data_IF_093054137310
#
_entry.id   IF_093054137310
#
_cell.length_a   1.000
_cell.length_b   1.000
_cell.length_c   1.000
_cell.angle_alpha   90.00
_cell.angle_beta   90.00
_cell.angle_gamma   90.00
#
_symmetry.space_group_name_H-M   'P 1'
#
loop_
_entity.id
_entity.type
_entity.pdbx_description
1 polymer ?
#
# COMPACT_ATOMS: atom_id res chain seq x y z
N UNK A 1 -61.49 -49.77 15.10
CA UNK A 1 -59.39 -49.76 15.04
C UNK A 1 -59.73 -48.36 14.70
N UNK A 2 -59.69 -47.13 15.67
CA UNK A 2 -59.39 -46.26 15.26
C UNK A 2 -58.00 -45.41 14.59
N UNK A 3 -57.55 -45.30 13.41
CA UNK A 3 -56.21 -45.11 13.20
C UNK A 3 -55.92 -43.25 13.59
N UNK A 4 -54.83 -42.65 14.54
CA UNK A 4 -54.28 -41.87 14.51
C UNK A 4 -53.54 -41.47 13.30
N UNK A 5 -53.50 -40.65 12.88
CA UNK A 5 -52.65 -39.74 11.81
C UNK A 5 -52.03 -38.91 12.61
N UNK A 6 -50.82 -38.82 13.09
CA UNK A 6 -49.64 -37.99 13.48
C UNK A 6 -49.06 -36.83 12.41
N UNK A 7 -49.64 -35.89 12.47
CA UNK A 7 -48.61 -35.27 11.40
C UNK A 7 -47.34 -34.35 12.29
N UNK A 8 -46.02 -34.97 11.67
CA UNK A 8 -45.13 -34.44 11.74
C UNK A 8 -44.90 -32.92 11.02
N UNK A 9 -45.01 -31.83 11.72
CA UNK A 9 -45.06 -30.29 11.19
C UNK A 9 -42.96 -30.37 11.22
N UNK A 10 -42.35 -30.67 10.62
CA UNK A 10 -40.85 -30.09 9.82
C UNK A 10 -41.03 -28.62 10.25
N UNK A 11 -40.60 -28.18 11.33
CA UNK A 11 -40.07 -26.63 11.52
C UNK A 11 -38.61 -26.80 10.58
N UNK A 12 -38.61 -26.32 9.33
CA UNK A 12 -36.99 -26.33 8.29
C UNK A 12 -36.39 -24.96 9.48
N UNK A 13 -35.03 -24.84 10.27
CA UNK A 13 -34.58 -24.29 10.89
C UNK A 13 -33.71 -23.97 9.26
N UNK A 14 -33.94 -22.51 8.67
CA UNK A 14 -33.44 -21.73 7.60
C UNK A 14 -32.07 -21.11 8.57
N UNK A 15 -30.96 -22.18 8.48
CA UNK A 15 -29.82 -21.54 8.66
C UNK A 15 -29.39 -20.33 7.56
N UNK A 16 -29.61 -19.11 7.59
CA UNK A 16 -28.40 -18.34 7.07
C UNK A 16 -27.48 -18.08 7.23
N UNK A 17 -26.47 -19.24 6.08
CA UNK A 17 -25.56 -18.92 5.85
C UNK A 17 -24.84 -17.34 5.79
N UNK A 18 -24.42 -16.55 6.87
CA UNK A 18 -23.92 -15.31 6.90
C UNK A 18 -22.25 -15.85 5.95
N UNK A 19 -22.26 -15.51 4.78
CA UNK A 19 -21.52 -15.93 4.09
C UNK A 19 -20.62 -14.16 4.38
N UNK A 20 -19.27 -15.07 4.74
CA UNK A 20 -18.12 -14.49 5.58
C UNK A 20 -18.13 -13.29 4.57
N UNK A 21 -18.24 -12.00 4.79
CA UNK A 21 -17.80 -10.99 3.34
C UNK A 21 -16.42 -11.18 2.98
N UNK A 22 -15.75 -9.86 2.17
CA UNK A 22 -14.59 -10.21 2.03
C UNK A 22 -13.74 -10.28 2.81
N UNK A 23 -12.62 -10.79 3.07
CA UNK A 23 -11.74 -10.29 4.40
C UNK A 23 -10.95 -9.20 4.17
N UNK A 24 -10.70 -8.33 5.26
CA UNK A 24 -9.95 -7.27 5.34
C UNK A 24 -8.66 -7.63 5.90
N UNK A 25 -7.74 -7.80 4.54
CA UNK A 25 -6.55 -7.91 4.96
C UNK A 25 -5.59 -6.44 4.46
N UNK A 26 -4.89 -6.01 5.63
CA UNK A 26 -4.07 -5.57 5.35
C UNK A 26 -3.16 -5.47 5.99
N UNK A 27 -1.67 -5.12 5.14
CA UNK A 27 -0.37 -4.86 5.62
C UNK A 27 0.43 -3.64 5.68
N UNK A 28 0.68 -3.31 6.54
CA UNK A 28 0.75 -3.69 8.14
C UNK A 28 -0.84 -3.28 8.63
N UNK A 29 -0.81 -4.87 9.87
CA UNK A 29 -2.71 -4.83 10.47
C UNK A 29 -2.74 -3.44 11.38
N UNK A 30 -3.60 -2.68 11.10
CA UNK A 30 -4.02 -1.61 11.35
C UNK A 30 -4.36 -1.75 12.95
N UNK A 31 -4.06 -1.04 13.73
CA UNK A 31 -4.80 -0.95 14.82
C UNK A 31 -6.24 -0.98 15.52
N UNK A 32 -7.06 -0.37 14.38
CA UNK A 32 -8.53 -1.13 14.70
C UNK A 32 -8.57 -1.15 12.68
N UNK A 33 -9.81 -2.16 13.24
CA UNK A 33 -11.15 -2.48 11.87
C UNK A 33 -12.28 -2.97 12.03
N UNK A 34 -13.19 -2.35 11.88
CA UNK A 34 -14.40 -2.59 12.32
C UNK A 34 -15.51 -2.78 10.74
N UNK A 35 -15.85 -4.21 10.66
CA UNK A 35 -16.28 -4.34 9.28
C UNK A 35 -17.62 -3.63 9.48
N UNK A 36 -17.97 -3.16 8.50
CA UNK A 36 -19.78 -2.82 7.54
C UNK A 36 -20.52 -3.46 7.44
N UNK A 37 -21.42 -3.04 6.67
CA UNK A 37 -22.55 -3.81 5.62
C UNK A 37 -22.16 -3.42 4.02
N UNK A 38 -22.34 -4.04 3.57
CA UNK A 38 -22.47 -4.28 2.01
C UNK A 38 -20.64 -3.82 1.42
N UNK A 39 -20.27 -3.28 0.24
CA UNK A 39 -19.59 -3.01 -0.63
C UNK A 39 -19.58 -1.94 -1.43
N UNK A 40 -18.13 -1.29 -1.54
CA UNK A 40 -18.01 -0.29 -3.06
C UNK A 40 -17.22 -0.76 -3.60
N UNK A 41 -17.70 -0.54 -5.31
CA UNK A 41 -16.76 -0.73 -6.47
C UNK A 41 -16.31 0.67 -7.09
N UNK A 42 -14.69 0.33 -7.22
CA UNK A 42 -14.12 1.17 -7.31
C UNK A 42 -13.75 0.82 -9.04
N UNK A 43 -13.91 1.54 -10.18
CA UNK A 43 -13.58 1.27 -11.23
C UNK A 43 -13.13 2.75 -11.66
N UNK A 44 -12.57 2.99 -13.10
CA UNK A 44 -12.21 3.70 -14.07
C UNK A 44 -13.18 4.95 -13.51
N UNK A 45 -13.85 4.93 -14.12
CA UNK A 45 -15.30 5.92 -13.71
C UNK A 45 -15.22 6.31 -11.94
N UNK A 46 -14.94 6.05 -11.18
CA UNK A 46 -14.51 6.34 -9.87
C UNK A 46 -13.84 8.12 -9.86
N UNK A 47 -14.49 8.94 -9.40
CA UNK A 47 -14.04 10.30 -9.05
C UNK A 47 -12.81 10.07 -7.85
N UNK A 48 -12.01 10.60 -7.47
CA UNK A 48 -11.13 11.06 -6.45
C UNK A 48 -10.80 12.61 -6.41
N UNK A 49 -12.49 12.37 -4.82
CA UNK A 49 -12.41 13.82 -4.57
C UNK A 49 -11.54 14.69 -3.72
N UNK A 50 -10.81 16.03 -4.20
CA UNK A 50 -9.39 16.45 -3.68
C UNK A 50 -9.12 17.71 -3.64
N UNK A 51 -9.05 18.44 -2.56
CA UNK A 51 -9.28 20.13 -2.99
C UNK A 51 -8.07 20.50 -3.39
N UNK A 52 -7.79 21.85 -2.69
CA UNK A 52 -6.48 22.52 -4.08
C UNK A 52 -5.04 22.23 -3.49
N UNK A 53 -5.15 21.29 -2.13
CA UNK A 53 -3.56 21.13 -1.97
C UNK A 53 -2.92 19.68 -2.70
N UNK A 54 -1.98 20.38 -2.86
CA UNK A 54 -1.22 19.77 -4.10
C UNK A 54 -0.66 18.65 -3.74
N UNK A 55 -0.35 17.79 -2.40
CA UNK A 55 0.16 16.92 -1.80
C UNK A 55 -1.02 15.86 -2.13
N UNK A 56 -2.01 16.25 -1.45
CA UNK A 56 -3.36 15.00 -1.61
C UNK A 56 -3.51 15.03 -3.41
N UNK A 57 -3.56 15.71 -4.19
CA UNK A 57 -3.40 15.92 -5.14
C UNK A 57 -2.07 14.81 -6.14
N UNK A 58 -1.01 14.80 -5.39
CA UNK A 58 -0.02 13.28 -5.61
C UNK A 58 -0.71 12.27 -5.28
N UNK A 59 -0.76 12.41 -4.13
CA UNK A 59 -1.47 11.07 -3.70
C UNK A 59 -2.31 10.27 -4.16
N UNK A 60 -3.43 11.26 -4.66
CA UNK A 60 -4.55 10.90 -5.26
C UNK A 60 -3.87 10.23 -6.92
N UNK A 61 -3.15 11.07 -7.61
CA UNK A 61 -2.52 10.53 -8.49
C UNK A 61 -1.63 8.98 -9.02
N UNK A 62 -0.99 8.98 -7.63
CA UNK A 62 0.03 7.32 -7.38
C UNK A 62 -1.23 6.77 -7.15
N UNK A 63 -2.00 6.92 -6.37
CA UNK A 63 -2.83 5.80 -5.99
C UNK A 63 -4.37 5.46 -7.32
N UNK A 64 -4.44 6.06 -8.21
CA UNK A 64 -5.48 5.86 -9.27
C UNK A 64 -4.41 5.42 -10.48
N UNK A 65 -2.92 5.37 -10.27
CA UNK A 65 -2.19 4.95 -11.43
C UNK A 65 -1.73 3.30 -10.59
N UNK A 66 -1.62 3.04 -9.41
CA UNK A 66 -1.54 1.79 -8.80
C UNK A 66 -2.31 1.18 -9.06
N UNK A 67 -3.78 1.59 -8.62
CA UNK A 67 -5.20 0.99 -9.01
C UNK A 67 -5.45 0.33 -10.19
N UNK A 68 -5.23 1.49 -11.48
CA UNK A 68 -5.15 1.18 -12.95
C UNK A 68 -5.83 -0.08 -13.47
N UNK A 69 -4.78 -0.84 -13.59
CA UNK A 69 -4.70 -2.02 -13.66
C UNK A 69 -5.56 -3.47 -13.39
N UNK A 70 -6.30 -3.01 -12.22
CA UNK A 70 -7.60 -3.59 -11.39
C UNK A 70 -8.88 -2.92 -11.89
N UNK A 71 -8.71 -1.83 -11.96
CA UNK A 71 -10.13 -1.19 -11.92
C UNK A 71 -10.52 -0.67 -13.86
N UNK A 72 -9.46 -1.20 -14.17
CA UNK A 72 -10.04 -0.89 -16.03
C UNK A 72 -9.61 0.57 -16.65
N UNK A 73 -8.77 1.69 -16.10
CA UNK A 73 -7.94 2.72 -16.28
C UNK A 73 -7.99 3.74 -14.77
N UNK A 74 -7.28 4.84 -15.05
CA UNK A 74 -6.60 5.64 -14.84
C UNK A 74 -7.81 6.75 -14.12
N UNK A 75 -8.66 6.54 -12.61
CA UNK A 75 -9.70 7.47 -12.50
C UNK A 75 -9.24 9.27 -12.25
N UNK A 76 -9.97 9.49 -12.38
CA UNK A 76 -10.23 11.45 -12.83
C UNK A 76 -10.02 12.20 -10.80
N UNK A 77 -9.45 13.21 -11.04
CA UNK A 77 -9.45 13.53 -9.59
C UNK A 77 -10.08 15.28 -9.93
N UNK A 78 -11.03 15.23 -8.92
CA UNK A 78 -11.81 16.47 -9.06
C UNK A 78 -12.03 17.05 -7.42
N UNK A 79 -12.86 18.62 -7.45
CA UNK A 79 -13.34 18.75 -6.21
C UNK A 79 -13.86 18.23 -4.99
N UNK A 80 -14.92 17.13 -5.74
CA UNK A 80 -15.64 16.43 -4.89
C UNK A 80 -15.71 15.01 -5.64
N UNK A 81 -15.41 13.95 -5.43
CA UNK A 81 -15.64 12.72 -6.38
C UNK A 81 -16.33 11.30 -4.94
N UNK A 82 -16.11 10.41 -5.16
CA UNK A 82 -16.84 9.13 -4.54
C UNK A 82 -15.79 8.61 -4.03
N UNK A 83 -14.56 9.24 -3.65
CA UNK A 83 -13.18 8.54 -3.17
C UNK A 83 -12.70 10.26 -2.01
N UNK A 84 -13.14 10.61 -1.30
CA UNK A 84 -12.97 11.74 -0.58
C UNK A 84 -11.43 11.58 0.49
N UNK A 85 -10.79 12.67 0.14
CA UNK A 85 -9.41 12.56 1.04
C UNK A 85 -9.38 14.47 1.41
N UNK A 86 -9.01 14.21 2.59
CA UNK A 86 -9.30 15.42 3.57
C UNK A 86 -8.13 15.19 4.28
N UNK A 87 -7.04 16.32 4.98
CA UNK A 87 -6.24 16.55 6.21
C UNK A 87 -7.39 16.78 7.38
N UNK A 88 -7.47 16.28 8.50
CA UNK A 88 -7.97 16.75 9.87
C UNK A 88 -7.02 16.53 10.84
N UNK A 89 -6.66 18.12 11.02
CA UNK A 89 -5.96 18.18 12.38
C UNK A 89 -6.11 17.53 13.82
N UNK A 90 -6.69 17.32 13.95
CA UNK A 90 -7.45 16.67 15.08
C UNK A 90 -7.13 15.34 15.28
N UNK A 91 -6.04 14.77 13.99
CA UNK A 91 -5.50 13.50 14.19
C UNK A 91 -3.98 13.14 14.39
N UNK A 92 -3.38 12.54 14.81
CA UNK A 92 -1.73 12.26 14.66
C UNK A 92 -1.45 12.80 13.51
N UNK A 93 0.22 13.80 13.35
CA UNK A 93 0.82 13.42 12.01
C UNK A 93 0.65 12.63 11.06
N UNK A 94 1.07 11.34 11.54
CA UNK A 94 0.98 10.35 10.45
C UNK A 94 -0.37 8.99 10.52
N UNK A 95 -1.54 9.34 11.82
CA UNK A 95 -2.60 8.75 11.72
C UNK A 95 -3.43 8.95 10.12
N UNK A 96 -4.32 8.02 10.39
CA UNK A 96 -5.28 7.87 9.46
C UNK A 96 -6.75 7.26 9.88
N UNK A 97 -7.70 7.70 9.28
CA UNK A 97 -8.98 6.92 9.40
C UNK A 97 -9.35 6.69 7.94
N UNK A 98 -9.97 5.41 7.45
CA UNK A 98 -10.49 4.96 6.25
C UNK A 98 -11.87 4.50 6.16
N UNK A 99 -13.07 5.17 5.49
CA UNK A 99 -14.18 5.00 5.98
C UNK A 99 -15.05 4.30 4.15
N UNK A 100 -15.15 2.87 4.32
CA UNK A 100 -15.76 2.38 3.08
C UNK A 100 -17.27 2.35 3.05
N UNK A 101 -18.42 2.88 2.91
CA UNK A 101 -19.45 2.55 2.71
C UNK A 101 -20.09 2.32 1.45
N UNK A 102 -21.56 2.03 1.25
CA UNK A 102 -21.22 1.85 -0.46
C UNK A 102 -21.90 3.02 -1.20
N UNK A 103 -22.00 3.92 -0.53
CA UNK A 103 -22.51 5.42 -0.72
C UNK A 103 -20.86 6.08 -1.60
N UNK A 104 -19.85 5.30 -0.98
CA UNK A 104 -18.09 5.79 -1.44
C UNK A 104 -17.34 5.71 0.11
N UNK A 105 -16.31 6.41 -0.35
CA UNK A 105 -15.16 6.26 0.54
C UNK A 105 -14.54 7.33 1.08
N UNK A 106 -14.02 7.65 2.05
CA UNK A 106 -13.44 8.98 2.61
C UNK A 106 -12.26 8.33 3.60
N UNK A 107 -11.46 8.81 3.28
CA UNK A 107 -9.90 9.16 4.08
C UNK A 107 -9.11 10.48 4.46
N UNK A 108 -9.36 10.12 5.54
CA UNK A 108 -8.64 11.44 6.65
C UNK A 108 -7.31 10.86 7.15
N UNK A 109 -6.37 11.93 7.31
CA UNK A 109 -5.13 11.83 7.91
C UNK A 109 -4.64 13.10 8.20
N UNK A 110 -4.06 13.07 9.56
CA UNK A 110 -3.24 13.90 10.32
C UNK A 110 -2.72 15.61 9.45
N UNK A 111 -1.90 14.68 8.41
CA UNK A 111 -1.41 15.16 7.10
C UNK A 111 -1.66 14.90 5.84
N UNK A 112 -1.30 15.53 4.79
CA UNK A 112 -1.02 14.47 3.31
C UNK A 112 -0.51 13.38 3.75
N UNK A 113 0.89 12.97 4.39
CA UNK A 113 1.61 11.47 4.65
C UNK A 113 0.29 10.97 4.99
N UNK A 114 -0.39 11.03 6.39
CA UNK A 114 -1.76 10.26 6.79
C UNK A 114 -2.49 10.16 5.91
N UNK A 115 -3.29 11.06 4.90
CA UNK A 115 -3.80 10.48 3.92
C UNK A 115 -2.94 9.18 3.08
N UNK A 116 -2.04 9.74 3.01
CA UNK A 116 -0.98 8.81 2.10
C UNK A 116 -1.00 7.68 2.00
N UNK A 117 -0.78 7.20 4.08
CA UNK A 117 -1.00 5.52 4.60
C UNK A 117 -2.15 5.34 3.84
N UNK A 118 -3.55 6.03 4.81
CA UNK A 118 -4.69 5.86 4.25
C UNK A 118 -5.09 5.26 2.86
N UNK A 119 -4.24 6.11 1.65
CA UNK A 119 -5.08 5.28 0.31
C UNK A 119 -3.85 3.98 0.30
N UNK A 120 -2.43 3.71 1.37
CA UNK A 120 -2.12 2.79 0.74
C UNK A 120 -2.69 1.18 1.63
N UNK A 121 -3.80 1.54 2.43
CA UNK A 121 -4.67 0.77 2.84
C UNK A 121 -5.85 0.38 2.13
N UNK A 122 -6.24 1.56 1.12
CA UNK A 122 -7.01 1.28 0.10
C UNK A 122 -7.15 0.69 -0.74
N UNK A 123 -5.59 1.09 -0.96
CA UNK A 123 -5.16 0.50 -2.51
C UNK A 123 -5.03 -1.21 -1.77
N UNK A 124 -4.48 -1.49 -0.98
CA UNK A 124 -4.76 -3.19 -0.83
C UNK A 124 -6.46 -3.64 -1.03
N UNK A 125 -6.96 -3.12 -0.30
CA UNK A 125 -8.58 -3.68 -0.37
C UNK A 125 -9.35 -3.37 -1.52
N UNK A 126 -8.69 -2.64 -2.98
CA UNK A 126 -9.13 -2.83 -4.41
C UNK A 126 -7.96 -3.74 -5.06
N UNK A 127 -6.95 -3.89 -4.22
CA UNK A 127 -6.48 -5.14 -5.09
C UNK A 127 -6.95 -6.62 -5.18
N UNK A 128 -6.72 -6.91 -3.72
CA UNK A 128 -7.23 -7.97 -3.35
C UNK A 128 -8.72 -8.34 -3.58
N UNK A 129 -9.80 -7.04 -3.75
CA UNK A 129 -11.03 -7.64 -3.85
C UNK A 129 -11.04 -7.42 -5.82
N UNK A 130 -10.13 -7.43 -6.22
CA UNK A 130 -10.44 -7.16 -7.50
C UNK A 130 -11.47 -5.45 -7.85
N UNK A 131 -11.27 -4.72 -7.29
CA UNK A 131 -11.97 -3.32 -7.35
C UNK A 131 -13.07 -3.35 -6.52
N UNK A 132 -13.67 -4.38 -5.87
CA UNK A 132 -14.95 -4.77 -4.57
C UNK A 132 -14.20 -4.65 -3.13
N UNK A 133 -14.67 -3.43 -2.97
CA UNK A 133 -14.25 -2.99 -1.61
C UNK A 133 -15.56 -3.52 -0.49
N UNK A 134 -15.16 -4.04 0.64
CA UNK A 134 -15.92 -4.26 1.66
C UNK A 134 -16.38 -3.00 2.44
N UNK A 135 -17.18 -2.60 2.82
CA UNK A 135 -17.61 -1.47 4.13
C UNK A 135 -16.52 -1.87 4.98
N UNK A 136 -16.17 -0.98 5.36
CA UNK A 136 -14.90 -1.30 6.58
C UNK A 136 -15.29 0.41 7.40
N UNK A 137 -14.73 0.54 8.57
CA UNK A 137 -13.85 1.59 9.12
C UNK A 137 -12.75 1.04 9.40
N UNK A 138 -11.37 1.63 9.23
CA UNK A 138 -10.09 1.35 9.50
C UNK A 138 -9.53 2.70 10.04
N UNK A 139 -9.29 2.65 11.53
CA UNK A 139 -8.31 3.62 12.28
C UNK A 139 -6.87 3.23 12.42
N UNK A 140 -5.73 3.35 12.34
CA UNK A 140 -4.23 3.80 12.37
C UNK A 140 -3.79 4.59 12.80
N UNK A 141 -2.42 4.70 13.21
CA UNK A 141 -1.03 5.35 13.35
C UNK A 141 0.16 4.46 13.21
N UNK A 142 1.24 4.39 12.94
CA UNK A 142 2.15 4.41 13.11
C UNK A 142 2.50 3.77 14.84
N UNK A 143 3.56 2.54 15.19
CA UNK A 143 3.71 2.03 16.42
C UNK A 143 5.20 3.12 16.46
N UNK A 144 6.04 3.29 15.39
CA UNK A 144 7.81 3.74 15.60
C UNK A 144 7.73 4.99 14.90
N UNK A 145 8.04 6.10 14.91
CA UNK A 145 8.26 7.31 14.42
C UNK A 145 9.36 6.98 12.79
N UNK A 146 10.49 6.42 13.15
CA UNK A 146 11.32 5.35 12.06
C UNK A 146 11.10 4.30 11.58
N UNK A 147 11.01 4.13 10.36
CA UNK A 147 10.20 2.60 10.14
C UNK A 147 11.37 3.25 8.72
N UNK A 148 12.44 1.67 8.16
CA UNK A 148 12.79 2.48 7.20
C UNK A 148 13.22 1.09 6.90
N UNK A 149 13.91 1.11 5.32
CA UNK A 149 14.64 -0.23 4.28
C UNK A 149 15.97 0.56 4.08
N UNK A 150 16.99 -0.32 3.92
CA UNK A 150 18.69 -0.20 3.30
C UNK A 150 18.68 -1.09 2.40
N UNK A 151 18.84 -0.65 0.91
CA UNK A 151 19.45 -1.06 -0.01
C UNK A 151 20.89 -0.72 -0.54
N UNK A 152 21.39 -2.01 -0.69
CA UNK A 152 22.87 -2.02 -0.69
C UNK A 152 23.48 -2.15 -2.21
N UNK A 153 23.64 -0.88 -2.85
CA UNK A 153 23.76 -0.94 -4.37
C UNK A 153 25.35 -1.15 -4.15
N UNK A 154 26.79 -0.99 -3.56
CA UNK A 154 27.60 -1.43 -3.54
C UNK A 154 28.42 -2.43 -3.43
N UNK A 155 27.70 -3.66 -3.12
CA UNK A 155 27.74 -5.15 -3.10
C UNK A 155 27.19 -5.52 -4.69
N UNK A 156 25.84 -5.38 -4.86
CA UNK A 156 25.32 -5.52 -6.02
C UNK A 156 24.54 -4.48 -6.81
N UNK A 157 24.72 -5.01 -7.86
CA UNK A 157 24.51 -3.66 -8.86
C UNK A 157 22.96 -3.37 -8.56
N UNK A 158 22.13 -2.55 -8.40
CA UNK A 158 21.03 -2.20 -8.90
C UNK A 158 20.69 -0.83 -9.81
N UNK A 159 19.20 -1.20 -11.10
CA UNK A 159 19.14 -0.61 -11.84
C UNK A 159 18.37 0.30 -11.52
N UNK A 160 18.56 1.42 -11.66
CA UNK A 160 17.51 3.42 -11.01
C UNK A 160 15.93 2.43 -11.30
N UNK A 161 15.48 1.72 -11.81
CA UNK A 161 14.06 1.37 -12.27
C UNK A 161 13.53 -0.10 -10.78
N UNK A 162 14.56 -1.15 -10.78
CA UNK A 162 14.74 -1.62 -9.55
C UNK A 162 14.80 -1.08 -8.59
N UNK A 163 15.49 0.13 -8.19
CA UNK A 163 15.97 1.27 -6.95
C UNK A 163 13.90 1.99 -6.58
N UNK A 164 13.64 1.99 -8.13
CA UNK A 164 12.33 2.94 -7.70
C UNK A 164 11.03 1.88 -7.25
N UNK A 165 11.11 0.77 -7.56
CA UNK A 165 10.37 -0.50 -7.30
C UNK A 165 10.38 -0.29 -5.94
N UNK A 166 12.08 -0.44 -5.43
CA UNK A 166 11.89 -0.73 -4.18
C UNK A 166 11.15 0.47 -3.44
N UNK A 167 12.06 1.90 -3.74
CA UNK A 167 10.89 2.74 -2.50
C UNK A 167 9.43 2.08 -3.05
N UNK A 168 8.84 2.09 -4.37
CA UNK A 168 7.12 2.14 -3.99
C UNK A 168 6.76 0.78 -3.01
N UNK A 169 7.91 -0.22 -2.62
CA UNK A 169 7.40 -1.26 -2.17
C UNK A 169 7.65 -0.37 -0.54
N UNK A 170 8.79 0.09 -0.43
CA UNK A 170 8.47 1.02 0.84
C UNK A 170 7.49 1.63 1.23
N UNK A 171 7.17 2.53 0.14
CA UNK A 171 6.27 3.00 0.49
C UNK A 171 4.99 2.35 0.58
N UNK A 172 4.12 1.77 0.10
CA UNK A 172 3.48 0.03 0.05
C UNK A 172 3.44 0.12 1.71
N UNK A 173 4.25 0.10 2.21
CA UNK A 173 4.66 -0.69 3.44
C UNK A 173 4.56 0.25 4.57
N UNK A 174 4.21 2.03 4.03
CA UNK A 174 4.08 3.15 5.06
C UNK A 174 5.21 3.32 5.98
N UNK A 175 6.71 2.62 5.05
CA UNK A 175 7.81 2.82 5.60
C UNK A 175 7.85 4.46 5.30
N UNK A 176 8.98 5.25 6.24
CA UNK A 176 8.98 7.14 5.70
C UNK A 176 10.41 7.09 5.79
N UNK A 177 11.45 5.87 5.95
CA UNK A 177 13.02 6.19 5.57
C UNK A 177 13.91 5.35 4.84
N UNK A 178 14.36 6.07 3.89
CA UNK A 178 15.63 4.64 2.58
C UNK A 178 17.29 4.94 2.83
N UNK A 179 17.80 4.34 3.60
CA UNK A 179 18.95 3.98 3.44
C UNK A 179 19.54 3.66 2.39
N UNK A 180 19.68 4.79 1.65
CA UNK A 180 20.40 4.20 -0.29
C UNK A 180 22.41 4.06 0.53
N UNK A 181 22.65 2.83 0.27
CA UNK A 181 24.17 2.46 0.56
C UNK A 181 24.58 2.93 -0.77
N UNK A 182 25.13 3.99 -1.08
CA UNK A 182 25.58 4.14 -2.31
C UNK A 182 27.49 3.82 -2.39
N UNK A 183 27.97 3.88 -1.37
CA UNK A 183 29.68 4.29 -1.42
C UNK A 183 30.08 3.17 -0.52
N UNK A 184 30.87 1.96 -0.80
CA UNK A 184 31.46 1.04 -0.07
C UNK A 184 32.77 0.57 -1.27
N UNK A 185 33.44 0.15 -0.51
CA UNK A 185 34.96 -0.40 -1.04
C UNK A 185 34.56 -1.03 -2.16
N UNK A 186 33.38 -1.75 -2.14
CA UNK A 186 33.46 -2.79 -3.61
C UNK A 186 32.73 -1.67 -4.86
N UNK A 187 32.13 -0.79 -4.50
CA UNK A 187 31.56 -0.09 -5.65
C UNK A 187 31.20 1.73 -5.11
N UNK A 188 31.44 2.75 -6.00
CA UNK A 188 30.96 3.81 -5.65
C UNK A 188 29.75 3.90 -6.77
N UNK A 189 28.95 4.56 -6.13
CA UNK A 189 27.69 4.91 -7.04
C UNK A 189 27.15 5.89 -7.27
N UNK A 190 27.69 7.12 -6.38
CA UNK A 190 27.93 8.61 -6.30
C UNK A 190 28.00 9.46 -7.41
N UNK A 191 27.81 9.76 -8.28
CA UNK A 191 28.19 10.89 -8.91
C UNK A 191 28.96 11.93 -8.28
N UNK A 192 30.33 12.44 -7.96
CA UNK A 192 31.07 13.72 -7.43
C UNK A 192 31.64 14.23 -8.74
N UNK A 193 31.14 15.78 -9.29
CA UNK A 193 32.06 16.09 -10.83
C UNK A 193 32.70 16.65 -10.28
N UNK A 194 33.11 16.90 -9.11
CA UNK A 194 34.72 17.61 -8.41
C UNK A 194 35.62 16.29 -8.35
N UNK A 195 35.28 14.85 -8.41
CA UNK A 195 36.08 14.38 -8.53
C UNK A 195 35.63 12.71 -9.49
N UNK A 196 35.61 13.51 -10.99
CA UNK A 196 34.94 12.25 -11.71
C UNK A 196 35.74 10.57 -11.57
N UNK A 197 36.68 10.54 -11.08
CA UNK A 197 37.38 9.03 -11.14
C UNK A 197 36.56 8.31 -10.25
N UNK A 198 36.10 9.28 -9.00
CA UNK A 198 35.21 7.92 -8.21
C UNK A 198 34.35 7.00 -8.35
N UNK A 199 33.84 7.49 -9.83
CA UNK A 199 32.44 6.64 -10.55
C UNK A 199 33.12 6.00 -11.74
N UNK A 200 34.23 7.36 -12.80
CA UNK A 200 35.14 6.28 -13.91
C UNK A 200 35.68 4.92 -13.28
N UNK A 201 36.02 4.65 -12.41
CA UNK A 201 37.04 3.76 -12.11
C UNK A 201 36.46 3.00 -10.71
N UNK A 202 36.09 3.52 -9.75
CA UNK A 202 35.24 3.19 -8.04
C UNK A 202 34.47 2.50 -8.78
N UNK A 203 33.05 2.78 -9.89
CA UNK A 203 31.87 1.97 -10.29
C UNK A 203 31.96 0.81 -10.84
N UNK A 204 32.96 0.59 -11.11
CA UNK A 204 33.52 -0.78 -12.15
C UNK A 204 34.47 -1.90 -11.25
N UNK A 205 34.16 -3.14 -10.95
CA UNK A 205 34.56 -3.98 -10.81
C UNK A 205 35.05 -5.14 -11.76
N UNK A 206 36.06 -6.10 -11.62
CA UNK A 206 36.28 -7.28 -12.54
C UNK A 206 35.34 -8.83 -12.23
N UNK A 207 34.83 -8.27 -11.12
CA UNK A 207 34.59 -9.52 -10.00
C UNK A 207 33.91 -9.19 -8.93
N UNK A 208 32.58 -10.26 -8.36
CA UNK A 208 31.89 -10.10 -7.21
C UNK A 208 32.02 -10.81 -6.59
N UNK A 209 31.85 -10.88 -5.26
CA UNK A 209 31.66 -12.14 -4.32
C UNK A 209 30.23 -12.32 -4.26
N UNK A 210 30.28 -13.65 -4.39
CA UNK A 210 28.91 -14.98 -4.44
C UNK A 210 29.06 -15.04 -2.69
N UNK A 211 28.09 -14.89 -2.23
CA UNK A 211 27.29 -15.45 -0.86
C UNK A 211 28.10 -14.76 0.34
N UNK A 212 28.78 -15.63 1.24
CA UNK A 212 29.30 -14.31 2.97
C UNK A 212 30.69 -14.95 2.45
N UNK A 213 31.15 -13.51 2.44
CA UNK A 213 32.96 -12.63 2.19
C UNK A 213 33.78 -13.70 3.74
N UNK A 214 32.74 -13.90 4.38
CA UNK A 214 33.72 -14.91 5.42
C UNK A 214 33.65 -16.28 5.21
N UNK A 215 33.19 -17.13 4.44
CA UNK A 215 32.56 -18.20 4.19
C UNK A 215 33.07 -18.60 3.07
N UNK A 216 33.03 -18.15 1.77
CA UNK A 216 32.96 -17.93 0.32
C UNK A 216 34.52 -17.54 -0.13
N UNK A 217 35.62 -18.03 -0.72
CA UNK A 217 36.34 -17.31 -1.79
C UNK A 217 35.75 -17.68 -3.17
N UNK A 218 34.86 -18.13 -3.68
CA UNK A 218 34.30 -18.03 -4.93
C UNK A 218 33.36 -16.62 -5.53
N UNK A 219 33.78 -15.94 -6.65
CA UNK A 219 33.69 -14.84 -7.35
C UNK A 219 33.05 -15.03 -8.85
N UNK A 220 31.71 -14.38 -8.67
CA UNK A 220 31.56 -13.88 -9.82
C UNK A 220 32.11 -13.35 -11.18
N UNK A 221 32.84 -13.56 -12.12
CA UNK A 221 33.28 -12.68 -13.55
C UNK A 221 32.55 -12.11 -14.35
#
# INVERSE_FOLDING_TARGET
>A
MKRLFFSLCAVGLSCAAFGAGPEVNIVPKPLSVTPGAGTFTVTASTVIGVDKNAELRRSARIFAGEVAPVVGGVMKTAAEGDVRLAVDGSLEAEAYTLAVTPSGVEVRGGTPQGVFHGLQSLRQLVIDGEGVVPAVTVSDKPYFAHRGGMLDPCRHFWTVDEVKEYIDILAMHKLNKFHWHLTDDQGWRIEIKKYPELTRVGSVRGETLIGHHHTSSEYDK
#
